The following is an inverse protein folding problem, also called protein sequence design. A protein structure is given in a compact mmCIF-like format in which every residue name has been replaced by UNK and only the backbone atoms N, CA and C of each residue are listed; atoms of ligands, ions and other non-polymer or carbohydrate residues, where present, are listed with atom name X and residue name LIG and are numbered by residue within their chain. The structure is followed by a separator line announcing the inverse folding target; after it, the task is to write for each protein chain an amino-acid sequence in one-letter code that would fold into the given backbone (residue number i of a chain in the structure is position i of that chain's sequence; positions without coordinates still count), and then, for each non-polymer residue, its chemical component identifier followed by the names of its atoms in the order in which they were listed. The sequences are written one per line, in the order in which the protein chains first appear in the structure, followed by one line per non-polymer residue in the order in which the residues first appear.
data_IF_022704528754
#
_entry.id   IF_022704528754
#
_cell.length_a   1.000
_cell.length_b   1.000
_cell.length_c   1.000
_cell.angle_alpha   90.00
_cell.angle_beta   90.00
_cell.angle_gamma   90.00
#
_symmetry.space_group_name_H-M   'P 1'
#
loop_
_entity.id
_entity.type
_entity.pdbx_description
1 polymer ?
#
# COMPACT_ATOMS: atom_id res chain seq x y z
N UNK A 1 -13.11 13.59 -5.73
CA UNK A 1 -14.24 13.24 -4.67
C UNK A 1 -14.71 11.87 -4.41
N UNK A 2 -14.98 11.03 -5.61
CA UNK A 2 -15.39 9.97 -5.68
C UNK A 2 -14.36 8.77 -4.88
N UNK A 3 -13.10 8.86 -5.24
CA UNK A 3 -12.25 8.01 -5.02
C UNK A 3 -11.83 7.91 -3.48
N UNK A 4 -12.19 9.32 -2.57
CA UNK A 4 -11.97 9.20 -1.28
C UNK A 4 -12.91 8.49 -0.58
N UNK A 5 -14.35 8.77 -1.07
CA UNK A 5 -15.99 7.84 -0.85
C UNK A 5 -15.92 6.48 -0.91
N UNK A 6 -15.24 6.29 -1.95
CA UNK A 6 -15.53 5.02 -1.81
C UNK A 6 -14.08 4.24 -1.51
N UNK A 7 -12.75 4.87 -1.50
CA UNK A 7 -11.72 4.47 -0.37
C UNK A 7 -12.02 4.16 0.99
N UNK A 8 -12.94 5.56 1.85
CA UNK A 8 -13.71 5.28 3.09
C UNK A 8 -14.31 3.73 3.01
N UNK A 9 -15.30 3.94 2.24
CA UNK A 9 -16.41 2.78 2.11
C UNK A 9 -15.28 1.39 2.17
N UNK A 10 -14.40 1.29 1.09
CA UNK A 10 -13.59 -0.09 1.65
C UNK A 10 -12.94 -0.52 3.17
N UNK A 11 -11.82 0.91 3.54
CA UNK A 11 -10.81 0.77 4.62
C UNK A 11 -12.47 0.66 5.66
N UNK A 12 -13.17 1.37 5.80
CA UNK A 12 -14.27 1.00 6.96
C UNK A 12 -14.85 -0.49 7.13
N UNK A 13 -15.29 -0.66 5.85
CA UNK A 13 -15.48 -2.64 5.88
C UNK A 13 -14.33 -3.40 6.35
N UNK A 14 -13.52 -3.32 5.79
CA UNK A 14 -11.97 -3.70 6.23
C UNK A 14 -12.00 -4.14 7.77
N UNK A 15 -12.22 -2.60 8.08
CA UNK A 15 -11.54 -2.43 9.40
C UNK A 15 -12.68 -3.35 10.53
N UNK A 16 -13.79 -3.18 9.93
CA UNK A 16 -15.34 -3.23 10.80
C UNK A 16 -14.98 -4.83 11.07
N UNK A 17 -15.02 -5.51 9.87
CA UNK A 17 -15.25 -6.79 9.55
C UNK A 17 -13.36 -7.96 9.80
N UNK A 18 -12.78 -6.86 10.05
CA UNK A 18 -11.38 -7.59 10.18
C UNK A 18 -11.14 -8.79 8.59
N UNK A 19 -11.58 -7.95 7.72
CA UNK A 19 -11.63 -9.00 6.22
C UNK A 19 -11.55 -8.08 5.39
N UNK A 20 -10.34 -8.41 4.67
CA UNK A 20 -9.94 -7.68 3.15
C UNK A 20 -9.97 -8.73 2.05
N UNK A 21 -10.45 -8.25 1.03
CA UNK A 21 -11.47 -9.05 0.39
C UNK A 21 -10.88 -8.13 -1.20
N UNK A 22 -10.32 -9.45 -2.04
CA UNK A 22 -10.10 -8.20 -3.64
C UNK A 22 -10.93 -7.97 -4.25
N UNK A 23 -12.25 -9.26 -4.30
CA UNK A 23 -13.48 -8.98 -4.93
C UNK A 23 -14.08 -7.61 -4.53
N UNK A 24 -14.38 -7.38 -3.20
CA UNK A 24 -14.60 -5.87 -2.93
C UNK A 24 -14.09 -4.56 -3.66
N UNK A 25 -12.57 -4.91 -3.47
CA UNK A 25 -12.04 -3.66 -3.65
C UNK A 25 -11.89 -3.91 -5.31
N UNK A 26 -11.64 -4.67 -6.04
CA UNK A 26 -11.53 -4.70 -7.27
C UNK A 26 -13.33 -4.16 -8.10
N UNK A 27 -14.14 -4.46 -7.55
CA UNK A 27 -15.48 -4.02 -7.78
C UNK A 27 -15.55 -2.31 -6.84
N UNK A 28 -14.95 -2.14 -6.63
CA UNK A 28 -15.00 -0.74 -6.35
C UNK A 28 -14.12 0.07 -7.59
N UNK A 29 -12.83 -0.77 -7.42
CA UNK A 29 -12.14 0.21 -8.76
C UNK A 29 -12.77 0.11 -10.30
N UNK A 30 -13.20 -1.07 -10.74
CA UNK A 30 -14.41 -0.84 -12.00
C UNK A 30 -15.21 0.20 -12.01
N UNK A 31 -16.42 0.31 -10.79
CA UNK A 31 -17.02 1.79 -10.74
C UNK A 31 -16.52 3.17 -10.78
N UNK A 32 -15.13 3.05 -9.90
CA UNK A 32 -14.65 4.09 -9.97
C UNK A 32 -14.14 4.56 -11.86
N UNK A 33 -13.76 3.52 -12.37
CA UNK A 33 -13.08 3.90 -13.59
C UNK A 33 -14.30 3.90 -14.67
N UNK A 34 -15.34 3.09 -14.07
CA UNK A 34 -16.47 3.65 -15.36
C UNK A 34 -17.13 4.86 -15.14
N UNK A 35 -16.81 5.25 -14.27
CA UNK A 35 -17.15 6.98 -13.74
C UNK A 35 -15.95 8.24 -14.00
N UNK A 36 -15.05 7.51 -14.83
CA UNK A 36 -13.21 8.06 -15.35
C UNK A 36 -13.28 9.16 -14.01
N UNK A 37 -13.19 8.11 -13.04
CA UNK A 37 -12.39 8.66 -11.68
C UNK A 37 -11.29 7.92 -11.73
N UNK A 38 -10.13 8.58 -11.02
CA UNK A 38 -8.67 7.81 -10.81
C UNK A 38 -8.54 6.90 -9.70
N UNK A 39 -8.63 5.44 -9.91
CA UNK A 39 -8.66 4.55 -9.75
C UNK A 39 -7.54 4.16 -9.33
N UNK A 40 -6.61 4.45 -9.76
CA UNK A 40 -5.00 4.17 -9.10
C UNK A 40 -4.97 4.82 -7.55
N UNK A 41 -5.56 6.36 -8.12
CA UNK A 41 -4.94 7.21 -6.72
C UNK A 41 -6.25 6.31 -5.22
N UNK A 42 -7.90 5.92 -5.86
CA UNK A 42 -8.22 4.95 -4.70
C UNK A 42 -7.47 3.72 -4.45
N UNK A 43 -6.78 2.83 -5.17
CA UNK A 43 -5.72 1.50 -4.33
C UNK A 43 -4.97 2.18 -4.02
N UNK A 44 -4.24 3.55 -4.06
CA UNK A 44 -3.44 3.98 -3.55
C UNK A 44 -4.04 4.35 -1.76
N UNK A 45 -4.69 5.36 -1.98
CA UNK A 45 -5.61 5.47 -0.54
C UNK A 45 -5.80 4.44 0.42
N UNK A 46 -6.42 3.13 -0.48
CA UNK A 46 -7.03 2.09 0.60
C UNK A 46 -5.86 1.32 0.94
N UNK A 47 -5.05 1.12 0.40
CA UNK A 47 -3.72 0.09 0.63
C UNK A 47 -2.69 0.86 1.31
N UNK A 48 -2.76 2.16 1.19
CA UNK A 48 -1.83 2.88 2.27
C UNK A 48 -2.35 3.45 3.84
N UNK A 49 -3.37 3.44 3.51
CA UNK A 49 -4.50 3.38 5.11
C UNK A 49 -4.47 1.93 5.75
N UNK A 50 -4.74 1.06 5.15
CA UNK A 50 -4.24 -0.74 5.83
C UNK A 50 -2.84 -0.64 5.70
N UNK A 51 -1.90 -0.23 5.21
CA UNK A 51 -1.08 -0.68 5.41
C UNK A 51 -0.34 0.01 6.93
N UNK A 52 -0.49 1.10 6.76
CA UNK A 52 -0.17 2.14 8.00
C UNK A 52 -1.02 2.78 8.85
N UNK A 53 -1.95 2.02 9.40
CA UNK A 53 -3.01 1.77 10.09
C UNK A 53 -2.52 2.37 11.18
N UNK A 54 -1.74 1.24 11.73
CA UNK A 54 -0.83 1.29 12.90
C UNK A 54 -0.32 2.77 13.37
N UNK A 55 0.21 3.63 12.38
CA UNK A 55 0.82 4.39 12.84
C UNK A 55 -0.29 5.46 12.47
N UNK A 56 -1.28 5.74 12.10
CA UNK A 56 -1.86 6.80 10.99
C UNK A 56 -3.08 6.68 12.57
N UNK A 57 -3.08 5.50 13.32
CA UNK A 57 -4.09 5.24 14.69
C UNK A 57 -2.98 6.18 16.08
N UNK A 58 -1.98 5.34 15.96
CA UNK A 58 -1.25 6.28 16.82
C UNK A 58 -1.03 7.85 16.72
N UNK A 59 -0.49 8.36 15.64
CA UNK A 59 -0.75 10.06 15.28
C UNK A 59 -2.00 10.59 15.66
N UNK A 60 -3.32 9.79 15.49
CA UNK A 60 -4.28 10.45 15.52
C UNK A 60 -4.79 10.31 17.08
N UNK A 61 -4.51 9.40 17.98
CA UNK A 61 -4.67 9.45 19.46
C UNK A 61 -3.71 10.63 20.00
N UNK A 62 -2.21 10.70 19.34
CA UNK A 62 -1.42 11.79 19.71
C UNK A 62 -2.40 13.24 19.50
N UNK A 63 -3.09 13.55 19.21
CA UNK A 63 -3.76 15.00 18.75
C UNK A 63 -4.48 14.55 19.54
N UNK A 64 -5.49 15.67 20.11
CA UNK A 64 -6.97 15.95 20.73
C UNK A 64 -6.72 14.74 21.97
N UNK A 65 -8.29 14.70 22.55
CA UNK A 65 -7.73 14.68 24.14
C UNK A 65 -7.85 13.14 24.03
N UNK A 66 -6.79 11.89 24.29
CA UNK A 66 -6.71 10.21 24.19
C UNK A 66 -8.30 9.50 24.59
N UNK A 67 -8.91 10.38 25.87
CA UNK A 67 -9.86 9.39 26.07
C UNK A 67 -11.16 9.81 25.20
N UNK A 68 -11.24 10.99 24.64
CA UNK A 68 -12.11 11.19 23.65
C UNK A 68 -11.93 10.38 22.54
N UNK A 69 -10.66 10.67 21.90
CA UNK A 69 -10.53 9.27 20.68
C UNK A 69 -10.70 8.29 20.70
N UNK A 70 -10.41 7.73 22.02
CA UNK A 70 -10.50 6.03 22.02
C UNK A 70 -12.38 5.93 21.79
N UNK A 71 -13.05 7.02 22.25
CA UNK A 71 -13.99 6.62 22.18
C UNK A 71 -15.48 7.40 20.88
N UNK A 72 -14.03 7.48 19.92
CA UNK A 72 -14.71 7.66 18.45
C UNK A 72 -15.08 6.66 17.77
N UNK A 73 -16.35 7.07 17.03
CA UNK A 73 -16.37 5.81 16.39
C UNK A 73 -15.66 5.87 15.06
N UNK A 74 -15.62 4.50 14.83
CA UNK A 74 -14.54 3.92 13.63
C UNK A 74 -15.42 4.72 12.72
N UNK A 75 -15.90 4.68 12.83
CA UNK A 75 -16.85 5.70 10.99
C UNK A 75 -15.62 7.00 11.05
N UNK A 76 -15.61 7.94 11.89
CA UNK A 76 -14.97 9.06 11.96
C UNK A 76 -13.18 8.37 12.51
N UNK A 77 -12.83 7.31 12.96
CA UNK A 77 -11.36 7.10 12.54
C UNK A 77 -11.06 6.96 11.32
N UNK A 78 -11.83 6.35 10.56
CA UNK A 78 -11.36 6.10 9.23
C UNK A 78 -10.86 7.60 8.29
N UNK A 79 -12.56 8.01 8.38
CA UNK A 79 -12.09 9.84 7.94
C UNK A 79 -10.58 10.80 8.30
N UNK A 80 -10.09 10.27 9.58
CA UNK A 80 -9.05 10.65 10.29
C UNK A 80 -7.65 10.06 9.42
N UNK A 81 -7.81 8.66 9.21
CA UNK A 81 -6.99 8.16 8.52
C UNK A 81 -6.96 8.22 7.62
N UNK A 82 -7.15 8.51 6.65
CA UNK A 82 -7.78 8.84 4.96
C UNK A 82 -7.12 10.30 4.99
N UNK A 83 -7.62 11.21 6.20
CA UNK A 83 -7.09 12.76 5.86
C UNK A 83 -5.24 12.60 6.56
N UNK A 84 -4.93 11.98 7.24
CA UNK A 84 -3.51 12.08 7.65
C UNK A 84 -2.64 10.94 7.26
N UNK A 85 -3.16 10.16 6.37
CA UNK A 85 -2.13 9.53 4.77
C UNK A 85 -2.21 10.42 3.95
N UNK A 86 -3.48 11.14 3.48
CA UNK A 86 -2.83 12.39 2.61
C UNK A 86 -1.79 12.67 2.87
N UNK A 87 -2.00 13.18 4.29
CA UNK A 87 -1.03 14.35 4.64
C UNK A 87 0.29 13.92 4.95
N UNK A 88 1.14 12.79 4.83
CA UNK A 88 1.78 12.05 5.37
C UNK A 88 2.75 11.47 4.23
N UNK A 89 1.62 11.24 3.70
CA UNK A 89 2.21 10.23 1.99
C UNK A 89 2.10 10.41 0.68
N UNK A 90 1.33 11.52 0.19
CA UNK A 90 0.97 11.30 -0.86
C UNK A 90 1.23 13.37 -0.90
N UNK A 91 2.60 13.15 -1.43
CA UNK A 91 3.15 14.20 -2.00
C UNK A 91 2.52 15.41 -3.13
N UNK A 92 1.47 14.56 -3.73
CA UNK A 92 1.15 15.05 -5.04
C UNK A 92 -0.33 15.49 -4.69
N UNK A 93 -0.79 15.34 -3.36
CA UNK A 93 -1.94 16.23 -2.58
C UNK A 93 -1.13 16.93 -2.02
N UNK A 94 -1.90 18.55 -2.59
CA UNK A 94 -1.79 19.42 -1.32
C UNK A 94 -2.37 19.59 -0.24
N UNK A 95 -1.60 19.99 0.88
CA UNK A 95 -2.27 20.18 2.24
C UNK A 95 -3.63 20.38 2.48
N UNK A 96 -3.80 21.70 2.06
CA UNK A 96 -5.22 22.40 2.06
C UNK A 96 -5.88 21.32 1.17
N UNK A 97 -6.21 20.46 0.91
CA UNK A 97 -6.81 20.02 -0.74
C UNK A 97 -6.92 18.46 -0.04
N UNK A 98 -6.19 18.06 0.98
CA UNK A 98 -6.38 16.61 1.41
C UNK A 98 -7.58 17.53 3.04
N UNK A 99 -7.53 18.42 3.67
CA UNK A 99 -7.98 18.48 4.21
C UNK A 99 -9.37 19.05 3.89
N UNK A 100 -9.85 19.47 3.14
CA UNK A 100 -10.90 20.71 2.82
C UNK A 100 -11.56 19.20 2.19
N UNK A 101 -10.94 18.16 1.42
CA UNK A 101 -11.81 17.45 0.94
C UNK A 101 -12.30 16.26 1.53
N UNK A 102 -11.09 15.98 2.69
CA UNK A 102 -11.78 15.06 3.41
C UNK A 102 -12.83 15.74 5.10
N UNK A 103 -12.64 16.68 4.79
CA UNK A 103 -13.85 17.64 5.38
C UNK A 103 -15.23 18.12 5.10
N UNK A 104 -15.27 17.82 3.45
CA UNK A 104 -16.41 17.69 2.83
C UNK A 104 -16.72 16.68 2.67
N UNK A 105 -15.62 15.25 2.91
CA UNK A 105 -16.31 14.16 2.98
C UNK A 105 -17.50 13.71 4.34
N UNK A 106 -16.65 14.25 5.04
CA UNK A 106 -16.68 14.14 6.38
C UNK A 106 -18.24 14.70 6.71
N UNK A 107 -18.60 15.86 6.39
CA UNK A 107 -19.79 16.86 5.91
C UNK A 107 -20.83 15.96 5.40
N UNK A 108 -20.58 14.84 4.42
CA UNK A 108 -21.30 14.66 3.29
C UNK A 108 -21.56 13.65 3.85
N UNK A 109 -21.10 12.40 4.33
CA UNK A 109 -21.58 11.11 5.35
C UNK A 109 -22.41 11.17 6.56
N UNK A 110 -22.15 12.61 7.28
CA UNK A 110 -22.08 12.77 8.49
C UNK A 110 -22.93 13.80 8.41
N UNK A 111 -22.26 14.82 9.41
CA UNK A 111 -22.93 16.10 9.72
C UNK A 111 -21.73 17.00 10.17
N UNK A 112 -21.99 18.18 10.41
CA UNK A 112 -21.12 19.66 10.54
C UNK A 112 -20.64 19.11 11.64
N UNK A 113 -20.69 18.53 12.65
CA UNK A 113 -19.90 18.62 13.88
C UNK A 113 -18.95 17.30 13.56
N UNK A 114 -18.93 16.27 13.25
CA UNK A 114 -18.04 15.47 12.67
C UNK A 114 -16.76 16.13 11.60
N UNK A 115 -17.77 17.26 10.57
CA UNK A 115 -16.68 17.40 9.75
C UNK A 115 -15.87 18.79 10.51
N UNK A 116 -16.11 19.51 11.49
CA UNK A 116 -15.68 20.14 11.94
C UNK A 116 -14.21 19.70 13.23
N UNK A 117 -14.60 18.05 13.63
CA UNK A 117 -13.80 17.78 14.33
C UNK A 117 -12.83 17.56 13.86
N UNK A 118 -13.24 16.58 12.46
CA UNK A 118 -11.89 16.13 11.65
C UNK A 118 -11.21 17.38 10.87
N UNK A 119 -12.06 18.33 10.97
CA UNK A 119 -10.87 19.82 10.36
C UNK A 119 -9.97 20.07 11.59
N UNK A 120 -10.39 20.25 12.72
CA UNK A 120 -9.55 20.46 13.91
C UNK A 120 -8.30 19.65 14.15
N UNK A 121 -8.57 18.20 14.16
CA UNK A 121 -7.40 17.19 14.30
C UNK A 121 -6.51 17.09 13.05
N UNK A 122 -7.21 17.53 11.81
CA UNK A 122 -5.87 17.35 10.77
C UNK A 122 -5.55 19.06 10.53
N UNK A 123 -5.92 19.89 10.80
CA UNK A 123 -5.03 21.17 11.11
C UNK A 123 -4.17 21.17 12.05
N UNK A 124 -4.58 20.33 13.53
CA UNK A 124 -3.80 20.22 14.68
C UNK A 124 -2.16 19.30 14.49
N UNK A 125 -2.59 18.28 13.23
CA UNK A 125 -1.11 17.85 13.08
C UNK A 125 -0.54 18.84 12.44
N UNK A 126 -1.25 19.41 10.99
CA UNK A 126 -0.42 20.40 10.19
C UNK A 126 0.70 21.88 11.23
N UNK A 127 -0.22 21.88 12.38
CA UNK A 127 0.59 22.96 12.99
C UNK A 127 1.84 22.46 13.90
N UNK A 128 1.57 21.44 14.41
CA UNK A 128 2.95 20.39 14.67
C UNK A 128 2.82 19.03 14.20
N UNK A 129 3.32 18.89 13.64
CA UNK A 129 3.83 17.53 12.42
C UNK A 129 4.60 16.60 13.32
N UNK A 130 5.03 17.05 14.51
CA UNK A 130 6.65 16.08 14.82
C UNK A 130 5.81 15.15 16.04
N UNK A 131 5.46 14.12 15.97
CA UNK A 131 5.44 12.87 16.55
C UNK A 131 6.24 12.32 17.29
N UNK A 132 6.13 12.28 18.80
CA UNK A 132 6.94 11.75 19.87
C UNK A 132 6.74 10.23 19.79
N UNK A 133 7.20 9.46 19.28
CA UNK A 133 7.49 7.90 19.30
C UNK A 133 8.47 7.41 20.35
N UNK A 134 7.76 6.34 20.84
CA UNK A 134 8.54 5.51 22.12
C UNK A 134 9.90 5.46 21.82
N UNK A 135 10.48 5.69 23.13
CA UNK A 135 12.18 5.51 22.93
C UNK A 135 12.61 4.05 22.87
N UNK A 136 11.55 2.91 23.43
CA UNK A 136 12.47 2.01 23.05
C UNK A 136 12.16 1.46 21.51
N UNK A 137 13.39 0.33 21.30
CA UNK A 137 13.38 0.17 19.93
C UNK A 137 12.21 -0.68 18.93
N UNK A 138 11.67 -1.81 19.42
CA UNK A 138 10.99 -2.71 19.61
C UNK A 138 9.48 -1.62 19.29
N UNK A 139 9.01 -1.11 20.42
CA UNK A 139 7.64 -0.42 20.07
C UNK A 139 7.62 0.76 18.85
N UNK A 140 8.73 1.49 18.83
CA UNK A 140 9.26 2.32 17.97
C UNK A 140 8.98 2.14 16.45
N UNK A 141 9.98 1.31 16.37
CA UNK A 141 9.80 -0.12 15.15
C UNK A 141 8.73 0.18 14.76
N UNK A 142 7.19 -1.04 15.42
CA UNK A 142 6.42 -1.20 15.72
C UNK A 142 5.17 -0.45 14.88
N UNK A 143 5.56 0.92 15.76
CA UNK A 143 4.57 1.72 15.94
C UNK A 143 4.58 2.36 14.09
N UNK A 144 5.85 3.03 13.67
CA UNK A 144 6.66 3.72 12.79
C UNK A 144 5.69 2.68 11.49
N UNK A 145 6.42 1.75 11.54
CA UNK A 145 6.19 0.66 10.35
C UNK A 145 4.84 0.27 10.53
N UNK A 146 3.92 0.60 11.05
CA UNK A 146 2.90 0.03 11.68
C UNK A 146 2.61 -2.01 11.50
N UNK A 147 3.19 -2.30 12.55
CA UNK A 147 3.82 -3.75 12.44
C UNK A 147 3.41 -4.16 14.10
N UNK A 148 2.41 -5.14 14.27
CA UNK A 148 2.33 -6.01 15.58
C UNK A 148 3.95 -5.92 16.09
N UNK A 149 3.78 -5.33 17.51
CA UNK A 149 5.13 -5.47 18.46
C UNK A 149 5.80 -6.96 18.66
N UNK A 150 5.15 -7.98 18.99
CA UNK A 150 5.08 -9.17 18.66
C UNK A 150 5.43 -10.00 17.69
N UNK A 151 5.26 -9.28 16.33
CA UNK A 151 5.95 -9.36 15.08
C UNK A 151 7.42 -8.97 14.55
N UNK A 152 7.85 -7.58 15.10
CA UNK A 152 8.65 -7.16 15.52
C UNK A 152 10.15 -7.47 16.61
N UNK A 153 9.32 -8.34 17.52
CA UNK A 153 10.20 -8.86 18.50
C UNK A 153 10.59 -9.77 17.99
N UNK A 154 10.04 -10.47 17.17
CA UNK A 154 10.35 -11.75 16.40
C UNK A 154 11.68 -11.38 15.90
N UNK A 155 11.49 -10.61 14.88
CA UNK A 155 12.08 -10.79 13.22
C UNK A 155 13.40 -9.83 14.45
N UNK A 156 13.09 -9.40 15.93
CA UNK A 156 14.54 -8.89 16.25
C UNK A 156 15.63 -10.27 16.81
N UNK A 157 14.73 -11.12 16.96
CA UNK A 157 15.24 -12.34 18.04
C UNK A 157 15.81 -13.15 16.30
N UNK A 158 15.36 -13.14 15.15
CA UNK A 158 15.76 -14.09 14.38
C UNK A 158 16.81 -13.14 13.43
N UNK A 159 16.88 -11.94 13.38
CA UNK A 159 17.41 -11.07 12.61
C UNK A 159 18.20 -10.60 12.80
N UNK A 160 18.10 -9.41 14.56
CA UNK A 160 18.59 -8.60 15.33
C UNK A 160 18.24 -7.23 14.71
N UNK A 161 18.19 -6.17 15.81
CA UNK A 161 17.37 -4.80 15.81
C UNK A 161 17.50 -4.37 13.78
N UNK A 162 18.94 -3.89 13.47
CA UNK A 162 19.11 -3.64 12.35
C UNK A 162 18.06 -3.82 11.03
N UNK A 163 18.46 -5.53 11.01
CA UNK A 163 17.81 -5.81 9.79
C UNK A 163 16.55 -6.04 10.45
N UNK A 164 15.81 -6.48 11.65
CA UNK A 164 14.31 -6.17 11.82
C UNK A 164 13.77 -5.18 11.16
N UNK A 165 14.03 -3.70 11.17
CA UNK A 165 13.83 -2.48 11.12
C UNK A 165 14.38 -2.35 9.35
N UNK A 166 15.17 -2.87 8.84
CA UNK A 166 15.23 -3.10 7.25
C UNK A 166 14.60 -3.65 6.87
N UNK A 167 13.60 -5.12 7.24
CA UNK A 167 13.14 -5.53 6.82
C UNK A 167 11.51 -5.06 6.71
N UNK A 168 11.43 -4.22 8.30
CA UNK A 168 9.91 -3.55 8.42
C UNK A 168 9.93 -2.39 7.10
N UNK A 169 11.06 -2.05 6.94
CA UNK A 169 10.98 -0.57 5.56
C UNK A 169 10.88 -1.07 4.28
N UNK A 170 11.20 -1.94 4.20
CA UNK A 170 10.93 -2.63 2.96
C UNK A 170 9.87 -3.56 2.25
N UNK A 171 9.50 -4.40 3.49
CA UNK A 171 8.04 -4.71 3.15
C UNK A 171 7.24 -3.68 3.18
N UNK A 172 7.22 -2.48 4.09
CA UNK A 172 6.37 -1.01 3.41
C UNK A 172 6.63 -0.03 2.35
N UNK A 173 7.37 -0.56 1.66
CA UNK A 173 7.64 0.15 0.24
C UNK A 173 6.21 -0.11 -0.83
N UNK A 174 6.55 0.41 -2.06
CA UNK A 174 5.78 -0.05 -2.92
C UNK A 174 6.46 -1.61 -3.72
N UNK A 175 5.29 -2.52 -3.95
CA UNK A 175 6.06 -3.86 -4.10
C UNK A 175 6.51 -3.13 -5.59
N UNK A 176 7.35 -3.96 -5.86
CA UNK A 176 7.89 -4.07 -7.55
C UNK A 176 7.29 -5.54 -7.89
N UNK A 177 7.12 -5.46 -9.16
CA UNK A 177 6.66 -7.09 -9.70
C UNK A 177 7.50 -7.68 -10.38
N UNK A 178 7.42 -9.19 -9.81
CA UNK A 178 8.51 -10.22 -10.77
C UNK A 178 7.68 -10.58 -11.86
N UNK A 179 8.58 -10.40 -13.18
CA UNK A 179 7.97 -11.11 -14.28
C UNK A 179 8.75 -12.19 -14.58
N UNK A 180 8.40 -13.29 -15.17
CA UNK A 180 9.01 -14.55 -15.77
C UNK A 180 8.91 -14.75 -16.99
N UNK A 181 9.78 -14.70 -17.44
CA UNK A 181 10.10 -14.91 -19.29
C UNK A 181 9.18 -16.45 -19.52
N UNK A 182 8.41 -16.56 -20.60
CA UNK A 182 8.32 -17.30 -21.35
C UNK A 182 9.00 -17.79 -22.07
N UNK A 183 10.15 -18.67 -21.91
CA UNK A 183 11.54 -19.22 -23.00
C UNK A 183 10.95 -19.84 -23.94
N UNK A 184 9.65 -20.35 -23.71
CA UNK A 184 9.10 -21.11 -24.93
C UNK A 184 8.12 -20.00 -26.02
N UNK A 185 7.96 -18.78 -25.94
CA UNK A 185 7.27 -18.11 -26.38
C UNK A 185 8.15 -16.76 -26.68
N UNK A 186 9.04 -16.28 -26.23
CA UNK A 186 10.34 -15.20 -26.41
C UNK A 186 11.81 -15.82 -25.60
N UNK A 187 12.36 -14.73 -26.21
CA UNK A 187 13.95 -14.64 -25.23
C UNK A 187 14.13 -13.79 -24.67
N UNK A 188 15.18 -14.18 -23.57
CA UNK A 188 15.06 -13.08 -22.55
C UNK A 188 15.37 -11.62 -23.17
N UNK A 189 16.28 -11.31 -24.31
CA UNK A 189 17.02 -10.50 -24.93
C UNK A 189 16.13 -9.53 -25.89
N UNK A 190 15.14 -10.21 -26.28
CA UNK A 190 13.90 -9.76 -27.19
C UNK A 190 12.80 -9.55 -26.49
N UNK A 191 12.68 -9.94 -25.10
CA UNK A 191 11.71 -8.77 -23.99
C UNK A 191 12.89 -7.83 -23.21
N UNK A 192 13.66 -7.67 -22.88
CA UNK A 192 14.51 -6.56 -22.81
C UNK A 192 14.49 -5.74 -23.55
N UNK A 193 14.82 -5.82 -24.98
CA UNK A 193 14.93 -4.59 -26.16
C UNK A 193 13.07 -4.39 -25.89
N UNK A 194 11.84 -5.11 -26.14
CA UNK A 194 10.63 -4.56 -25.91
C UNK A 194 10.06 -4.04 -24.94
N UNK A 195 11.13 -3.92 -23.78
CA UNK A 195 10.74 -3.17 -22.82
C UNK A 195 11.22 -1.99 -22.87
N UNK A 196 12.83 -1.85 -23.40
CA UNK A 196 13.28 -0.61 -23.32
C UNK A 196 12.84 0.37 -24.23
N UNK A 197 11.95 -0.10 -25.38
CA UNK A 197 11.21 0.70 -26.65
C UNK A 197 10.05 1.15 -25.71
N UNK A 198 9.52 1.06 -24.70
CA UNK A 198 8.62 1.32 -24.00
C UNK A 198 8.72 1.85 -22.34
N UNK A 199 10.15 2.76 -22.28
CA UNK A 199 10.60 2.80 -21.22
C UNK A 199 10.20 2.31 -19.58
N UNK A 200 10.32 0.84 -20.04
CA UNK A 200 10.05 0.09 -19.01
C UNK A 200 11.39 -0.35 -18.38
N UNK A 201 12.12 0.12 -17.19
CA UNK A 201 13.27 -0.56 -16.68
C UNK A 201 12.95 -2.06 -15.95
N UNK A 202 13.22 -3.12 -16.80
CA UNK A 202 13.68 -4.42 -15.71
C UNK A 202 15.03 -4.80 -15.20
N UNK A 203 14.93 -4.80 -14.16
CA UNK A 203 16.10 -5.20 -13.55
C UNK A 203 16.45 -6.66 -13.02
N UNK A 204 17.64 -7.08 -13.25
CA UNK A 204 18.13 -8.49 -13.22
C UNK A 204 18.43 -8.64 -11.63
N UNK A 205 18.21 -10.73 -11.62
CA UNK A 205 18.59 -10.74 -9.74
C UNK A 205 19.42 -11.23 -9.90
N UNK A 206 20.37 -11.61 -9.06
CA UNK A 206 21.95 -12.29 -8.83
C UNK A 206 21.19 -13.51 -8.87
N UNK A 207 22.14 -14.45 -10.30
CA UNK A 207 21.57 -15.91 -9.74
C UNK A 207 20.43 -16.32 -9.69
N UNK A 208 19.25 -15.67 -10.40
CA UNK A 208 17.97 -16.11 -10.95
C UNK A 208 18.16 -15.61 -12.63
N UNK A 209 17.42 -17.13 -12.77
CA UNK A 209 17.56 -17.05 -14.69
C UNK A 209 15.80 -16.70 -15.00
N UNK A 210 15.76 -15.79 -15.75
CA UNK A 210 14.51 -15.48 -16.63
C UNK A 210 13.39 -14.95 -16.01
N UNK A 211 14.23 -14.63 -14.79
CA UNK A 211 12.95 -13.50 -13.78
C UNK A 211 13.53 -11.87 -13.87
N UNK A 212 12.89 -11.12 -14.00
CA UNK A 212 12.83 -9.85 -13.52
C UNK A 212 11.87 -9.20 -13.10
N UNK A 213 12.83 -7.83 -12.25
CA UNK A 213 12.22 -7.19 -11.60
C UNK A 213 11.34 -5.82 -12.43
N UNK A 214 10.34 -5.30 -12.60
CA UNK A 214 9.50 -4.29 -13.41
C UNK A 214 9.08 -3.31 -12.46
N UNK A 215 9.94 -2.17 -12.07
CA UNK A 215 9.36 -1.25 -11.16
C UNK A 215 7.64 -0.34 -11.65
N UNK A 216 7.56 -0.53 -12.80
CA UNK A 216 5.98 0.13 -13.16
C UNK A 216 5.54 -1.24 -13.65
N UNK A 217 4.76 -1.20 -12.10
CA UNK A 217 4.16 -2.73 -12.03
C UNK A 217 2.51 -2.83 -13.03
N UNK A 218 2.26 -2.01 -13.52
CA UNK A 218 0.82 -1.49 -13.95
C UNK A 218 1.35 -1.00 -15.56
N UNK A 219 2.10 -1.27 -15.77
CA UNK A 219 2.44 -1.02 -16.82
C UNK A 219 3.22 -2.45 -18.14
N UNK A 220 3.77 -3.18 -17.29
CA UNK A 220 3.84 -4.62 -17.26
C UNK A 220 2.56 -5.40 -17.42
N UNK A 221 1.55 -5.29 -16.09
CA UNK A 221 0.01 -6.11 -16.14
C UNK A 221 -0.80 -5.60 -17.23
N UNK A 222 -0.64 -4.30 -18.17
CA UNK A 222 -1.74 -3.80 -19.04
C UNK A 222 -0.96 -4.17 -20.37
N UNK A 223 0.37 -4.57 -20.33
CA UNK A 223 0.81 -4.74 -21.96
C UNK A 223 0.58 -6.11 -22.55
N UNK A 224 0.50 -6.12 -24.15
CA UNK A 224 0.15 -6.83 -25.03
C UNK A 224 0.89 -7.98 -25.03
N UNK A 225 2.38 -8.26 -24.15
CA UNK A 225 3.05 -9.20 -24.42
C UNK A 225 3.04 -9.83 -23.31
N UNK A 226 1.94 -9.38 -21.97
CA UNK A 226 1.37 -10.29 -20.81
C UNK A 226 0.13 -10.93 -21.39
N UNK A 227 -0.61 -10.68 -22.41
CA UNK A 227 -2.16 -11.07 -22.84
C UNK A 227 -1.74 -12.20 -23.69
N UNK A 228 -0.42 -11.74 -24.56
CA UNK A 228 0.23 -12.70 -25.48
C UNK A 228 1.27 -14.23 -24.69
N UNK A 229 1.22 -13.87 -23.72
CA UNK A 229 1.88 -14.80 -22.87
C UNK A 229 3.39 -15.32 -23.15
N UNK A 230 3.91 -13.87 -23.81
CA UNK A 230 5.71 -13.93 -23.62
C UNK A 230 5.91 -14.00 -22.30
N UNK A 231 5.24 -13.43 -21.27
CA UNK A 231 5.82 -13.36 -19.76
C UNK A 231 4.59 -13.72 -19.11
N UNK A 232 4.91 -13.93 -17.59
CA UNK A 232 3.54 -14.11 -16.61
C UNK A 232 4.52 -13.35 -15.30
N UNK A 233 3.64 -12.83 -14.57
CA UNK A 233 3.62 -12.37 -13.15
C UNK A 233 3.85 -13.68 -12.20
N UNK A 234 5.42 -13.89 -11.62
CA UNK A 234 5.72 -14.68 -10.48
C UNK A 234 6.56 -14.10 -9.51
N UNK A 235 6.58 -14.83 -8.28
CA UNK A 235 7.73 -14.10 -7.45
C UNK A 235 9.33 -14.54 -7.62
N UNK A 236 10.48 -13.64 -7.78
CA UNK A 236 12.01 -14.61 -7.53
C UNK A 236 11.90 -15.97 -7.31
N UNK A 237 11.40 -15.94 -5.79
CA UNK A 237 11.52 -16.88 -4.96
C UNK A 237 11.13 -18.29 -5.54
N UNK A 238 9.44 -18.16 -5.95
CA UNK A 238 8.88 -19.09 -6.91
C UNK A 238 9.38 -19.76 -7.97
N UNK A 239 10.11 -18.50 -8.39
CA UNK A 239 10.56 -19.37 -10.01
C UNK A 239 11.79 -20.18 -9.78
N UNK A 240 12.86 -20.14 -8.18
CA UNK A 240 13.78 -20.58 -7.73
C UNK A 240 13.50 -21.77 -7.80
N UNK A 241 12.68 -22.45 -7.18
CA UNK A 241 11.90 -23.67 -6.80
C UNK A 241 12.06 -24.46 -7.98
N UNK A 242 11.39 -23.83 -9.15
CA UNK A 242 11.58 -24.67 -10.57
C UNK A 242 13.00 -24.95 -10.51
N UNK A 243 13.51 -23.59 -10.82
CA UNK A 243 15.25 -24.31 -11.02
C UNK A 243 15.56 -25.46 -10.30
N UNK A 244 16.10 -25.13 -9.29
CA UNK A 244 16.38 -26.14 -7.71
C UNK A 244 15.25 -27.56 -8.11
N UNK A 245 14.65 -27.36 -8.86
CA UNK A 245 13.83 -28.85 -8.99
C UNK A 245 14.47 -29.39 -10.03
N UNK A 246 14.77 -28.58 -11.35
CA UNK A 246 15.48 -29.00 -12.36
C UNK A 246 14.40 -30.07 -13.46
N UNK A 247 12.98 -29.61 -13.00
CA UNK A 247 12.58 -31.03 -14.32
C UNK A 247 12.74 -31.23 -15.99
N UNK A 248 13.01 -32.70 -16.00
CA UNK A 248 13.75 -33.16 -17.17
C UNK A 248 12.20 -33.35 -18.23
N UNK A 249 12.33 -33.04 -19.46
CA UNK A 249 11.18 -33.40 -20.54
C UNK A 249 10.87 -34.71 -20.51
N UNK A 250 9.48 -34.90 -20.11
CA UNK A 250 8.71 -36.14 -19.78
C UNK A 250 8.67 -36.98 -18.77
N UNK A 251 8.99 -35.78 -17.45
CA UNK A 251 9.53 -36.47 -15.99
C UNK A 251 7.28 -35.94 -15.66
N UNK A 252 7.23 -36.67 -14.85
CA UNK A 252 5.74 -36.35 -14.26
C UNK A 252 5.77 -36.21 -12.58
#
# INVERSE_FOLDING_TARGET
MIERQEAYSVIYKVLKKNKFSSSLLNKQAKKIKTQEGNHEFFYTLVKGVIKRKGYLEYVASSFGHPKKYSKTDLKVKVLLYLGYYQLMYLDSVPDHSAVDETVKLAKTLYNQRTADFVNAMLRSYLRKPNIELPTEPIPRIAIEHSYPTELISSWVDIYGLENAEYLAMYFNEFPDINIRVNTYATTLEKLLKYFNNRDIELRTYPGIKNVFRAKDAQKALNDVGFSEGYYSIQDAAASLVVDLLDPLPKES
#
